data_IF_476971500952
#
_entry.id   IF_476971500952
#
_cell.length_a   1.000
_cell.length_b   1.000
_cell.length_c   1.000
_cell.angle_alpha   90.00
_cell.angle_beta   90.00
_cell.angle_gamma   90.00
#
_symmetry.space_group_name_H-M   'P 1'
#
loop_
_entity.id
_entity.type
_entity.pdbx_description
1 polymer ?
#
# COMPACT_ATOMS: atom_id res chain seq x y z
N UNK A 1 -5.02 -14.47 10.65
CA UNK A 1 -5.52 -12.89 11.34
C UNK A 1 -6.11 -12.13 10.24
N UNK A 2 -7.31 -12.18 10.31
CA UNK A 2 -7.84 -10.90 9.61
C UNK A 2 -8.26 -9.57 10.36
N UNK A 3 -7.36 -8.73 10.54
CA UNK A 3 -7.23 -7.63 10.99
C UNK A 3 -8.53 -6.46 10.44
N UNK A 4 -9.68 -6.09 11.73
CA UNK A 4 -10.98 -5.60 10.92
C UNK A 4 -10.23 -4.36 9.44
N UNK A 5 -10.96 -4.99 8.42
CA UNK A 5 -10.56 -4.15 7.27
C UNK A 5 -10.51 -4.86 6.16
N UNK A 6 -8.97 -5.25 6.28
CA UNK A 6 -8.09 -5.75 5.05
C UNK A 6 -8.13 -7.56 5.16
N UNK A 7 -8.87 -7.56 3.52
CA UNK A 7 -9.27 -8.82 3.26
C UNK A 7 -8.06 -9.58 2.82
N UNK A 8 -6.69 -8.80 2.43
CA UNK A 8 -5.79 -9.22 2.10
C UNK A 8 -5.53 -9.76 0.77
N UNK A 9 -6.30 -9.26 -0.12
CA UNK A 9 -6.69 -8.96 -1.23
C UNK A 9 -6.62 -7.98 -2.45
N UNK A 10 -6.05 -7.92 -3.28
CA UNK A 10 -5.56 -6.40 -4.09
C UNK A 10 -6.86 -6.16 -4.78
N UNK A 11 -7.52 -4.70 -5.11
CA UNK A 11 -8.64 -3.99 -5.42
C UNK A 11 -9.23 -4.65 -6.76
N UNK A 12 -7.98 -5.27 -7.82
CA UNK A 12 -8.16 -6.49 -9.13
C UNK A 12 -8.59 -7.34 -8.67
N UNK A 13 -8.23 -8.13 -7.55
CA UNK A 13 -8.98 -9.76 -7.62
C UNK A 13 -10.55 -9.43 -6.37
N UNK A 14 -10.87 -8.21 -6.15
CA UNK A 14 -12.04 -7.87 -5.44
C UNK A 14 -12.94 -7.78 -7.08
N UNK A 15 -12.15 -6.63 -7.94
CA UNK A 15 -13.00 -6.33 -8.87
C UNK A 15 -13.49 -7.91 -10.17
N UNK A 16 -12.41 -8.40 -9.96
CA UNK A 16 -12.46 -9.63 -10.72
C UNK A 16 -13.23 -10.79 -10.34
N UNK A 17 -13.12 -10.83 -8.60
CA UNK A 17 -14.51 -11.75 -8.67
C UNK A 17 -15.82 -11.57 -8.30
N UNK A 18 -15.78 -10.50 -8.76
CA UNK A 18 -17.46 -9.60 -8.26
C UNK A 18 -17.97 -10.07 -7.10
N UNK A 19 -17.05 -9.68 -5.73
CA UNK A 19 -17.91 -9.85 -4.63
C UNK A 19 -18.36 -8.64 -4.42
N UNK A 20 -18.50 -8.65 -2.67
CA UNK A 20 -19.47 -8.06 -2.35
C UNK A 20 -18.72 -6.50 -2.00
N UNK A 21 -17.88 -6.75 -1.82
CA UNK A 21 -16.79 -5.54 -1.84
C UNK A 21 -16.82 -4.46 -3.06
N UNK A 22 -16.28 -5.35 -4.29
CA UNK A 22 -16.87 -4.55 -5.64
C UNK A 22 -17.98 -3.70 -6.08
N UNK A 23 -19.40 -4.91 -6.10
CA UNK A 23 -20.53 -4.81 -5.92
C UNK A 23 -21.06 -3.51 -4.97
N UNK A 24 -20.72 -3.41 -3.55
CA UNK A 24 -20.88 -2.31 -3.04
C UNK A 24 -19.79 -0.67 -3.22
N UNK A 25 -18.98 -1.08 -3.45
CA UNK A 25 -18.64 0.38 -3.85
C UNK A 25 -18.56 0.53 -5.80
N UNK A 26 -19.54 -0.27 -6.23
CA UNK A 26 -19.66 -0.21 -7.94
C UNK A 26 -18.42 -0.03 -8.61
N UNK A 27 -17.49 -0.68 -8.42
CA UNK A 27 -16.10 -1.32 -8.71
C UNK A 27 -15.18 -0.15 -9.23
N UNK A 28 -15.14 0.93 -7.89
CA UNK A 28 -14.15 2.28 -7.78
C UNK A 28 -13.64 1.93 -6.55
N UNK A 29 -12.68 1.53 -6.60
CA UNK A 29 -11.48 1.78 -5.26
C UNK A 29 -11.87 0.91 -4.03
N UNK A 30 -12.36 -0.29 -4.13
CA UNK A 30 -13.25 -0.82 -3.12
C UNK A 30 -12.30 -1.31 -2.00
N UNK A 31 -11.54 -1.04 -1.64
CA UNK A 31 -10.61 -1.16 -0.85
C UNK A 31 -10.72 0.22 0.14
N UNK A 32 -10.50 1.21 -0.28
CA UNK A 32 -10.25 2.50 -0.01
C UNK A 32 -11.72 3.17 0.39
N UNK A 33 -12.21 2.82 -0.39
CA UNK A 33 -13.94 3.63 0.12
C UNK A 33 -14.23 2.55 1.61
N UNK A 34 -14.06 1.25 1.05
CA UNK A 34 -13.92 0.27 2.78
C UNK A 34 -13.45 0.83 4.27
N UNK A 35 -12.28 1.39 3.80
CA UNK A 35 -11.35 2.08 4.55
C UNK A 35 -12.11 3.58 5.36
N UNK A 36 -12.71 4.16 4.52
CA UNK A 36 -13.45 5.58 4.26
C UNK A 36 -14.52 5.16 5.04
N UNK A 37 -15.21 4.94 5.11
CA UNK A 37 -16.37 4.11 5.27
C UNK A 37 -16.34 3.57 7.27
N UNK A 38 -15.66 2.58 7.41
CA UNK A 38 -15.49 1.91 8.34
C UNK A 38 -14.82 3.09 9.51
N UNK A 39 -13.54 4.33 8.87
CA UNK A 39 -13.27 5.03 9.88
C UNK A 39 -14.44 5.87 10.18
N UNK A 40 -15.43 6.46 8.91
CA UNK A 40 -16.33 7.48 9.65
C UNK A 40 -17.56 6.68 10.79
N UNK A 41 -17.45 5.06 10.59
CA UNK A 41 -18.62 4.54 11.13
C UNK A 41 -18.07 4.56 12.70
N UNK A 42 -16.41 4.01 13.15
CA UNK A 42 -16.10 4.63 14.00
C UNK A 42 -16.25 5.55 14.76
N UNK A 43 -15.93 6.80 14.19
CA UNK A 43 -16.22 8.17 14.35
C UNK A 43 -17.65 9.01 14.83
N UNK A 44 -18.40 7.94 14.51
CA UNK A 44 -19.84 7.79 15.02
C UNK A 44 -19.86 7.05 16.63
N UNK A 45 -19.27 6.33 16.77
CA UNK A 45 -18.85 6.13 18.07
C UNK A 45 -18.96 6.84 19.18
N UNK A 46 -19.59 7.36 19.93
CA UNK A 46 -19.13 8.69 21.23
C UNK A 46 -17.79 8.27 21.41
N UNK A 47 -17.40 7.35 22.06
CA UNK A 47 -15.69 6.93 22.95
C UNK A 47 -14.84 7.22 21.58
N UNK A 48 -15.07 7.06 20.42
CA UNK A 48 -14.13 7.21 19.35
C UNK A 48 -14.25 8.99 18.20
N UNK A 49 -15.44 9.58 18.48
CA UNK A 49 -15.30 10.69 17.95
C UNK A 49 -14.38 11.65 18.27
N UNK A 50 -12.98 11.78 17.73
CA UNK A 50 -11.43 11.97 17.72
C UNK A 50 -12.24 14.00 17.31
N UNK A 51 -13.26 14.17 16.73
CA UNK A 51 -13.54 15.39 16.03
C UNK A 51 -14.81 16.21 16.93
N UNK A 52 -15.18 15.33 18.79
CA UNK A 52 -15.65 15.98 19.05
C UNK A 52 -15.88 17.60 18.87
N UNK A 53 -14.99 17.82 19.24
CA UNK A 53 -14.48 19.05 19.73
C UNK A 53 -14.56 20.55 18.14
N UNK A 54 -14.69 19.59 17.11
CA UNK A 54 -15.25 20.41 15.89
C UNK A 54 -16.23 20.93 15.51
N UNK A 55 -16.08 21.99 15.14
CA UNK A 55 -17.34 22.80 14.58
C UNK A 55 -17.97 21.96 13.50
N UNK A 56 -19.74 21.77 13.16
CA UNK A 56 -19.92 21.87 11.66
C UNK A 56 -19.52 21.40 10.95
N UNK A 57 -18.91 23.23 10.70
CA UNK A 57 -18.40 23.33 9.13
C UNK A 57 -16.92 22.52 9.15
N UNK A 58 -15.95 22.68 10.24
CA UNK A 58 -14.89 22.00 10.45
C UNK A 58 -15.30 20.31 10.03
N UNK A 59 -16.02 19.88 10.38
CA UNK A 59 -16.12 18.46 10.13
C UNK A 59 -16.53 18.26 8.88
N UNK A 60 -17.80 19.19 8.02
CA UNK A 60 -17.56 19.23 6.84
C UNK A 60 -16.73 19.15 5.98
N UNK A 61 -15.55 19.75 6.42
CA UNK A 61 -14.54 20.38 5.65
C UNK A 61 -13.10 18.81 5.85
N UNK A 62 -13.30 18.63 6.90
CA UNK A 62 -12.51 16.69 7.05
C UNK A 62 -13.03 15.78 6.28
N UNK A 63 -14.63 15.41 6.18
CA UNK A 63 -15.16 14.53 5.51
C UNK A 63 -14.77 15.05 3.41
N UNK A 64 -14.77 15.98 3.54
CA UNK A 64 -14.44 17.22 2.25
C UNK A 64 -13.37 16.67 1.77
N UNK A 65 -12.21 16.64 2.47
CA UNK A 65 -10.53 16.76 2.68
C UNK A 65 -10.75 15.35 2.61
N UNK A 66 -10.83 14.48 3.56
CA UNK A 66 -10.15 13.71 3.26
C UNK A 66 -11.11 12.45 2.14
N UNK A 67 -11.69 13.02 1.33
CA UNK A 67 -12.29 12.60 -0.39
C UNK A 67 -12.08 13.32 -1.39
N UNK A 68 -11.49 14.37 -1.11
CA UNK A 68 -10.87 15.19 -2.00
C UNK A 68 -9.75 15.68 -2.44
N UNK A 69 -8.34 15.79 -1.52
CA UNK A 69 -7.57 16.35 -1.22
C UNK A 69 -6.14 15.77 -2.09
N UNK A 70 -5.52 16.05 -3.36
CA UNK A 70 -4.60 15.43 -3.81
C UNK A 70 -3.37 15.56 -2.92
N UNK A 71 -2.65 17.04 -2.17
CA UNK A 71 -1.65 17.36 -1.90
C UNK A 71 -1.48 16.47 -0.48
N UNK A 72 -2.13 16.17 -0.07
CA UNK A 72 -1.98 15.03 1.24
C UNK A 72 -1.62 13.32 0.94
N UNK A 73 -2.86 13.51 0.19
CA UNK A 73 -2.95 11.85 -1.16
C UNK A 73 -0.83 11.54 -0.94
N UNK A 74 -0.65 12.35 -1.36
CA UNK A 74 1.43 12.13 -1.80
C UNK A 74 1.94 11.66 -0.44
N UNK A 75 1.84 12.45 0.49
CA UNK A 75 2.79 12.47 1.90
C UNK A 75 2.19 11.00 2.60
N UNK A 76 0.59 10.63 2.87
CA UNK A 76 0.40 9.41 3.10
C UNK A 76 0.40 8.09 1.91
N UNK A 77 0.36 8.15 0.70
CA UNK A 77 0.63 7.53 -0.14
C UNK A 77 2.20 7.32 -0.23
N UNK A 78 3.05 7.70 -0.14
CA UNK A 78 4.62 7.60 0.37
C UNK A 78 4.85 7.36 2.09
N UNK A 79 3.90 7.68 3.11
CA UNK A 79 3.65 6.49 4.27
C UNK A 79 3.50 5.42 3.63
N UNK A 80 2.68 5.26 2.90
CA UNK A 80 1.68 3.48 2.49
C UNK A 80 3.15 2.94 1.59
N UNK A 81 4.41 3.38 0.85
CA UNK A 81 5.22 2.86 -0.13
C UNK A 81 6.47 3.09 1.16
N UNK A 82 6.24 2.85 2.25
CA UNK A 82 7.38 3.84 2.79
C UNK A 82 8.65 2.45 3.51
N UNK A 83 8.01 1.37 3.42
CA UNK A 83 9.23 0.22 3.29
C UNK A 83 10.32 0.20 2.96
N UNK A 84 10.71 0.15 1.92
CA UNK A 84 12.26 0.02 1.06
C UNK A 84 12.92 1.89 1.60
N UNK A 85 12.21 2.83 2.47
CA UNK A 85 13.64 3.55 2.93
C UNK A 85 13.98 3.27 4.29
N UNK A 86 12.99 2.39 5.24
CA UNK A 86 13.74 1.91 6.12
C UNK A 86 15.04 1.08 6.46
N UNK A 87 15.31 1.06 7.96
CA UNK A 87 16.69 0.33 7.83
C UNK A 87 16.59 -1.48 7.13
N UNK A 88 17.19 -2.08 6.67
CA UNK A 88 17.27 -3.29 5.79
C UNK A 88 16.17 -4.45 6.96
N UNK A 89 16.71 -4.83 8.44
CA UNK A 89 15.71 -5.36 9.19
C UNK A 89 14.29 -5.12 9.19
N UNK A 90 13.86 -3.92 8.94
CA UNK A 90 12.74 -3.27 9.14
C UNK A 90 12.07 -4.28 7.72
N UNK A 91 13.05 -3.75 6.51
CA UNK A 91 12.23 -3.51 5.00
C UNK A 91 12.07 -5.29 5.22
N UNK A 92 13.05 -6.07 5.18
CA UNK A 92 13.08 -7.41 4.90
C UNK A 92 11.71 -8.01 5.51
N UNK A 93 11.28 -7.97 6.92
CA UNK A 93 10.64 -8.36 7.30
C UNK A 93 9.27 -7.90 6.36
N UNK A 94 8.72 -6.89 6.52
CA UNK A 94 7.93 -6.04 5.38
C UNK A 94 7.52 -6.64 4.03
N UNK A 95 8.84 -6.96 3.33
CA UNK A 95 8.84 -7.59 2.19
C UNK A 95 8.48 -9.30 2.16
N UNK A 96 8.59 -9.80 3.39
CA UNK A 96 8.31 -11.47 3.21
C UNK A 96 6.53 -11.65 3.66
N UNK A 97 6.21 -10.59 4.03
CA UNK A 97 4.69 -10.73 4.57
C UNK A 97 4.35 -10.43 3.17
N UNK A 98 4.72 -9.65 2.42
CA UNK A 98 3.98 -8.83 1.64
C UNK A 98 4.04 -10.01 0.50
N UNK A 99 5.07 -10.61 -0.07
CA UNK A 99 4.99 -11.63 -0.63
C UNK A 99 4.14 -12.87 -0.07
N UNK A 100 4.02 -13.43 1.36
CA UNK A 100 3.05 -14.32 1.47
C UNK A 100 1.74 -13.76 1.30
N UNK A 101 1.53 -12.49 1.47
CA UNK A 101 0.06 -12.27 0.96
C UNK A 101 -0.03 -12.07 -0.51
N UNK A 102 0.79 -12.10 -1.86
CA UNK A 102 0.98 -12.63 -2.87
C UNK A 102 0.49 -13.71 -3.81
N UNK A 103 1.35 -14.49 -2.77
CA UNK A 103 0.96 -16.13 -2.73
C UNK A 103 0.04 -16.53 -2.55
N UNK A 104 -0.82 -15.86 -1.25
CA UNK A 104 -2.12 -16.59 -0.60
C UNK A 104 -3.16 -16.37 -1.81
N UNK A 105 -2.64 -14.74 -2.06
CA UNK A 105 -3.90 -14.29 -3.50
C UNK A 105 -3.37 -15.35 -4.81
N UNK A 106 -2.49 -15.39 -5.09
CA UNK A 106 -2.62 -16.32 -6.20
C UNK A 106 -2.87 -17.98 -5.85
N UNK A 107 -2.40 -18.18 -4.76
CA UNK A 107 -3.05 -19.64 -4.34
C UNK A 107 -4.82 -19.66 -4.58
N UNK A 108 -5.69 -18.29 -4.03
CA UNK A 108 -7.12 -18.21 -4.75
C UNK A 108 -7.23 -18.00 -6.22
N UNK A 109 -6.50 -16.92 -6.75
CA UNK A 109 -6.82 -17.05 -8.26
C UNK A 109 -6.64 -18.45 -8.71
N UNK A 110 -5.85 -19.34 -8.60
CA UNK A 110 -5.78 -20.60 -8.85
C UNK A 110 -6.87 -21.56 -8.90
N UNK A 111 -7.58 -21.46 -7.36
CA UNK A 111 -8.23 -22.42 -7.11
C UNK A 111 -10.04 -22.01 -7.26
N UNK A 112 -9.92 -20.06 -7.78
CA UNK A 112 -11.13 -19.95 -8.60
C UNK A 112 -11.19 -20.18 -10.31
N UNK A 113 -9.84 -20.57 -11.19
CA UNK A 113 -9.49 -20.58 -12.19
C UNK A 113 -9.04 -19.32 -12.61
N UNK A 114 -9.04 -18.20 -12.00
CA UNK A 114 -9.12 -16.57 -12.17
C UNK A 114 -7.60 -16.65 -12.84
N UNK A 115 -7.27 -15.61 -14.07
CA UNK A 115 -6.32 -15.41 -14.68
C UNK A 115 -4.99 -14.68 -13.15
N UNK A 116 -3.98 -15.45 -13.19
CA UNK A 116 -3.20 -14.82 -12.12
C UNK A 116 -2.30 -13.40 -11.86
N UNK A 117 -2.58 -13.23 -10.58
CA UNK A 117 -1.69 -11.75 -10.69
C UNK A 117 -0.35 -11.69 -10.73
N UNK A 118 -0.11 -10.47 -11.05
CA UNK A 118 1.42 -10.40 -11.18
C UNK A 118 1.88 -10.61 -10.22
N UNK A 119 3.45 -11.13 -10.12
CA UNK A 119 4.18 -11.61 -8.84
C UNK A 119 3.63 -12.61 -7.87
N UNK A 120 1.94 -13.04 -8.21
CA UNK A 120 1.29 -14.10 -7.03
C UNK A 120 1.51 -15.36 -7.63
N UNK A 121 2.24 -15.90 -8.63
CA UNK A 121 2.53 -16.99 -9.00
C UNK A 121 3.57 -17.72 -8.04
N UNK A 122 3.35 -18.42 -7.02
CA UNK A 122 4.70 -19.10 -6.09
C UNK A 122 5.24 -20.17 -6.75
N UNK A 123 4.64 -21.00 -8.00
CA UNK A 123 5.15 -22.31 -8.87
C UNK A 123 5.64 -22.00 -9.61
N UNK A 124 6.08 -20.04 -10.21
CA UNK A 124 6.52 -19.66 -11.37
C UNK A 124 7.27 -18.23 -10.93
N UNK A 125 8.24 -18.16 -9.53
CA UNK A 125 8.27 -17.01 -8.45
C UNK A 125 8.94 -16.31 -9.35
N UNK A 126 8.51 -14.82 -9.72
CA UNK A 126 9.96 -13.58 -10.00
C UNK A 126 10.52 -13.83 -8.90
N UNK A 127 11.94 -13.32 -8.90
CA UNK A 127 12.73 -13.30 -8.35
C UNK A 127 12.43 -12.27 -7.11
N UNK A 128 12.45 -12.48 -5.94
CA UNK A 128 12.10 -11.85 -4.92
C UNK A 128 13.03 -9.99 -4.69
N UNK A 129 14.37 -10.47 -4.96
CA UNK A 129 15.35 -9.37 -5.45
C UNK A 129 14.70 -8.29 -6.47
N UNK A 130 14.20 -8.76 -8.02
CA UNK A 130 14.11 -8.52 -9.14
C UNK A 130 12.79 -7.73 -8.63
N UNK A 131 12.20 -8.56 -7.96
CA UNK A 131 10.54 -8.23 -7.89
C UNK A 131 10.60 -6.16 -6.85
N UNK A 132 11.61 -6.66 -5.72
CA UNK A 132 11.77 -5.39 -4.82
C UNK A 132 12.82 -4.24 -5.85
N UNK A 133 13.51 -4.47 -6.31
CA UNK A 133 14.17 -3.75 -7.50
C UNK A 133 13.51 -2.85 -8.03
N UNK A 134 12.59 -3.57 -9.33
CA UNK A 134 11.77 -3.02 -9.50
C UNK A 134 10.42 -2.01 -8.96
N UNK A 135 10.02 -2.61 -8.03
CA UNK A 135 9.48 -1.64 -6.91
C UNK A 135 9.67 -0.40 -6.78
N UNK A 136 10.99 -0.32 -5.82
CA UNK A 136 11.65 1.11 -5.69
C UNK A 136 12.16 1.65 -6.70
N UNK A 137 12.59 1.14 -8.24
CA UNK A 137 13.08 2.28 -8.82
C UNK A 137 11.25 2.56 -9.58
N UNK A 138 10.85 2.22 -9.94
CA UNK A 138 9.01 2.10 -10.77
C UNK A 138 8.79 3.11 -9.77
N UNK A 139 8.24 3.16 -8.20
CA UNK A 139 7.41 3.65 -7.80
C UNK A 139 7.82 4.37 -6.47
N UNK A 140 8.71 3.79 -5.48
CA UNK A 140 9.02 4.41 -4.45
C UNK A 140 9.77 5.67 -4.87
N UNK A 141 11.18 5.46 -5.51
CA UNK A 141 11.75 6.36 -6.12
C UNK A 141 11.00 7.52 -6.54
N UNK A 142 10.66 7.57 -7.05
CA UNK A 142 9.90 8.70 -8.01
C UNK A 142 8.75 9.61 -6.88
N UNK A 143 8.11 8.66 -5.99
CA UNK A 143 7.18 9.10 -5.04
C UNK A 143 8.56 9.77 -3.79
N UNK A 144 9.50 9.49 -3.45
CA UNK A 144 9.92 10.08 -2.38
C UNK A 144 11.12 11.60 -3.52
N UNK A 145 11.34 11.35 -4.17
CA UNK A 145 11.90 12.73 -5.20
C UNK A 145 11.42 13.40 -5.43
N UNK A 146 10.34 13.38 -5.82
CA UNK A 146 8.76 14.25 -5.65
C UNK A 146 8.41 14.94 -4.49
N UNK A 147 8.60 14.22 -3.26
CA UNK A 147 8.25 14.94 -2.07
C UNK A 147 9.28 15.05 -1.54
N UNK A 148 10.67 15.18 -1.92
CA UNK A 148 11.60 15.93 -1.88
C UNK A 148 11.90 17.26 -2.07
N UNK A 149 11.51 17.39 -3.11
CA UNK A 149 11.10 19.01 -3.92
C UNK A 149 9.85 19.95 -3.00
N UNK A 150 9.22 19.06 -2.21
CA UNK A 150 8.28 19.77 -1.49
C UNK A 150 9.39 21.06 -0.03
N UNK A 151 9.36 22.37 -0.46
CA UNK A 151 9.66 23.50 1.06
C UNK A 151 9.56 22.87 1.99
N UNK A 152 11.16 22.76 2.88
CA UNK A 152 10.94 22.47 4.54
C UNK A 152 11.31 20.83 4.51
N UNK A 153 10.59 19.66 3.45
CA UNK A 153 10.86 18.80 3.79
C UNK A 153 12.23 17.96 3.37
N UNK A 154 12.70 17.46 4.43
CA UNK A 154 14.54 16.99 4.33
C UNK A 154 14.28 15.17 4.35
N UNK A 155 14.15 14.81 3.12
CA UNK A 155 13.88 13.43 3.26
C UNK A 155 15.93 12.57 2.44
N UNK A 156 16.80 13.63 2.56
CA UNK A 156 18.15 13.04 2.39
C UNK A 156 18.08 11.39 2.91
N UNK A 157 17.91 11.10 4.15
CA UNK A 157 18.43 10.15 4.60
C UNK A 157 17.45 9.29 4.28
N UNK A 158 16.11 9.49 3.83
CA UNK A 158 15.33 8.32 3.69
C UNK A 158 15.84 8.01 2.07
N UNK A 159 16.19 8.73 1.08
CA UNK A 159 16.66 8.61 -0.39
C UNK A 159 18.22 7.87 -0.31
N UNK A 160 18.67 8.33 0.55
CA UNK A 160 20.60 7.26 1.03
C UNK A 160 19.93 5.97 1.76
N UNK A 161 19.07 5.70 2.29
CA UNK A 161 18.57 4.40 2.84
C UNK A 161 17.86 3.76 1.69
N UNK A 162 17.26 4.05 0.69
CA UNK A 162 16.26 3.35 -0.24
C UNK A 162 17.41 3.02 -1.40
N UNK A 163 18.63 3.95 -1.63
CA UNK A 163 19.82 3.44 -2.32
C UNK A 163 20.29 2.19 -1.34
N UNK A 164 20.86 2.59 -0.55
CA UNK A 164 21.21 1.10 0.41
C UNK A 164 20.71 0.20 -0.02
N UNK A 165 19.40 -0.24 0.14
CA UNK A 165 18.11 -0.85 0.19
C UNK A 165 18.48 -1.45 -1.17
N UNK A 166 18.06 -0.69 -2.41
CA UNK A 166 18.27 -1.19 -3.63
C UNK A 166 19.75 -1.85 -4.06
N UNK A 167 20.57 -1.47 -3.51
CA UNK A 167 22.31 -1.78 -3.85
C UNK A 167 21.92 -3.47 -3.55
N UNK A 168 21.52 -3.62 -2.04
CA UNK A 168 21.87 -5.21 -1.65
C UNK A 168 20.50 -6.15 -2.24
N UNK A 169 19.64 -5.20 -2.80
CA UNK A 169 19.05 -6.30 -3.68
C UNK A 169 19.23 -6.57 -5.44
N UNK A 170 19.96 -5.47 -5.40
CA UNK A 170 20.71 -5.73 -7.13
C UNK A 170 22.14 -6.24 -6.73
N UNK A 171 22.88 -6.62 -5.98
CA UNK A 171 23.98 -6.92 -5.39
C UNK A 171 23.68 -9.03 -5.80
N UNK A 172 22.05 -9.65 -5.29
CA UNK A 172 21.15 -10.52 -4.83
C UNK A 172 21.38 -10.96 -6.49
N UNK A 173 21.04 -9.99 -7.16
CA UNK A 173 20.54 -10.46 -8.62
C UNK A 173 21.69 -10.44 -9.52
N UNK A 174 23.10 -10.16 -9.44
CA UNK A 174 23.96 -10.35 -9.67
C UNK A 174 24.46 -11.82 -9.61
N UNK A 175 25.00 -12.63 -11.53
CA UNK A 175 25.19 -14.03 -10.97
C UNK A 175 26.58 -14.39 -10.14
N UNK A 176 26.21 -14.68 -9.43
CA UNK A 176 27.61 -15.34 -8.46
C UNK A 176 28.76 -15.67 -9.83
N UNK A 177 30.03 -15.28 -9.36
CA UNK A 177 31.15 -15.46 -10.46
C UNK A 177 31.27 -17.13 -9.89
#
# INVERSE_FOLDING_TARGET
MGGQGHTGYSNNFHINTNDHLAIRYAYRSPLENMHCAVAFELLHSRECDILATLSDVERIEVRTTSITSSSRRVALHAADVSNPVKPWAVYQTWTDRIMTEFYAQGDHERRLALPMSFGCDRHNPIPQAKMQAGFILGIVRPVFHTLSRVPKVHLKHCLDQLDRNLKVWQDQLAPTA
#
